data_IF_709053994662
#
_entry.id   IF_709053994662
#
_cell.length_a   1.000
_cell.length_b   1.000
_cell.length_c   1.000
_cell.angle_alpha   90.00
_cell.angle_beta   90.00
_cell.angle_gamma   90.00
#
_symmetry.space_group_name_H-M   'P 1'
#
loop_
_entity.id
_entity.type
_entity.pdbx_description
1 polymer ?
#
# COMPACT_ATOMS: atom_id res chain seq x y z
N UNK A 1 -13.16 6.72 11.24
CA UNK A 1 -13.00 6.13 12.50
C UNK A 1 -12.32 4.97 12.35
N UNK A 2 -11.80 4.06 13.36
CA UNK A 2 -11.30 2.71 13.07
C UNK A 2 -12.59 1.43 13.74
N UNK A 3 -13.24 0.88 12.81
CA UNK A 3 -14.83 0.24 12.45
C UNK A 3 -13.87 -0.94 13.56
N UNK A 4 -13.24 -1.81 13.97
CA UNK A 4 -12.59 -2.74 14.96
C UNK A 4 -10.72 -2.72 15.06
N UNK A 5 -10.26 -3.28 16.23
CA UNK A 5 -9.13 -3.68 16.92
C UNK A 5 -9.22 -4.92 17.57
N UNK A 6 -8.72 -5.95 17.11
CA UNK A 6 -8.11 -6.62 17.51
C UNK A 6 -6.49 -7.27 17.27
N UNK A 7 -6.58 -8.55 18.24
CA UNK A 7 -4.89 -9.16 18.38
C UNK A 7 -4.33 -9.34 17.31
N UNK A 8 -3.08 -8.99 17.21
CA UNK A 8 -2.14 -9.44 15.88
C UNK A 8 -1.06 -10.28 16.58
N UNK A 9 -0.75 -11.44 16.89
CA UNK A 9 -0.07 -12.20 17.63
C UNK A 9 -0.35 -12.08 19.52
N UNK A 10 0.82 -11.87 19.86
CA UNK A 10 0.72 -11.42 21.45
C UNK A 10 1.32 -10.26 21.23
N UNK A 11 2.08 -9.13 20.62
CA UNK A 11 2.73 -8.56 20.66
C UNK A 11 1.90 -7.18 19.71
N UNK A 12 1.13 -7.33 19.33
CA UNK A 12 0.37 -6.42 17.83
C UNK A 12 -1.14 -5.89 18.32
N UNK A 13 -1.38 -4.93 17.77
CA UNK A 13 -2.86 -4.57 17.54
C UNK A 13 -2.79 -4.36 16.11
N UNK A 14 -3.98 -5.16 15.73
CA UNK A 14 -4.40 -4.67 14.40
C UNK A 14 -5.83 -4.03 14.11
N UNK A 15 -5.68 -2.85 13.65
CA UNK A 15 -6.94 -1.63 13.60
C UNK A 15 -7.31 -1.90 12.72
N UNK A 16 -8.73 -2.43 12.08
CA UNK A 16 -9.44 -2.34 10.98
C UNK A 16 -10.06 -1.07 10.62
N UNK A 17 -10.10 -0.41 9.64
CA UNK A 17 -11.10 0.84 9.26
C UNK A 17 -11.66 0.35 8.36
N UNK A 18 -11.86 -0.77 7.62
CA UNK A 18 -13.15 -0.83 6.70
C UNK A 18 -12.24 -2.35 5.97
N UNK A 19 -13.48 -2.56 5.17
CA UNK A 19 -13.37 -3.33 3.43
C UNK A 19 -12.52 -3.06 2.50
N UNK A 20 -13.08 -1.59 2.20
CA UNK A 20 -12.83 -0.66 0.87
C UNK A 20 -11.46 -0.58 1.00
N UNK A 21 -10.78 -0.57 -0.23
CA UNK A 21 -9.82 -0.09 -0.68
C UNK A 21 -9.84 1.57 -1.16
N UNK A 22 -9.98 2.62 -0.59
CA UNK A 22 -10.03 3.65 -1.09
C UNK A 22 -9.17 4.86 -0.63
N UNK A 23 -9.20 6.07 -1.35
CA UNK A 23 -8.39 7.19 -0.78
C UNK A 23 -8.90 7.73 0.55
N UNK A 24 -10.40 8.01 1.18
CA UNK A 24 -11.07 8.27 1.77
C UNK A 24 -10.97 7.49 3.46
N UNK A 25 -10.64 6.22 3.26
CA UNK A 25 -9.95 5.30 4.31
C UNK A 25 -8.49 5.16 4.59
N UNK A 26 -7.96 5.17 3.04
CA UNK A 26 -6.69 5.76 3.30
C UNK A 26 -5.62 6.40 4.12
N UNK A 27 -6.75 7.90 4.21
CA UNK A 27 -6.77 9.20 4.61
C UNK A 27 -6.46 9.09 6.64
N UNK A 28 -8.11 8.26 7.05
CA UNK A 28 -7.98 7.69 7.97
C UNK A 28 -6.99 7.59 8.82
N UNK A 29 -6.51 5.95 8.37
CA UNK A 29 -5.51 5.30 8.65
C UNK A 29 -3.95 6.54 8.71
N UNK A 30 -3.69 7.23 7.81
CA UNK A 30 -2.61 8.04 7.65
C UNK A 30 -2.54 9.19 8.91
N UNK A 31 -3.96 9.17 9.45
CA UNK A 31 -3.78 10.65 10.53
C UNK A 31 -4.24 9.72 11.63
N UNK A 32 -4.25 8.52 12.06
CA UNK A 32 -3.93 7.45 13.01
C UNK A 32 -2.48 7.16 13.21
N UNK A 33 -1.87 6.77 12.26
CA UNK A 33 -0.21 6.57 12.12
C UNK A 33 0.14 7.95 12.74
N UNK A 34 0.09 8.97 11.98
CA UNK A 34 0.67 10.27 12.38
C UNK A 34 0.49 10.88 13.50
N UNK A 35 -1.16 10.70 14.08
CA UNK A 35 -0.89 10.89 15.87
C UNK A 35 -0.35 10.34 16.49
N UNK A 36 -0.51 8.94 16.23
CA UNK A 36 0.56 7.65 16.98
C UNK A 36 1.87 8.09 17.19
N UNK A 37 2.34 8.17 16.30
CA UNK A 37 4.07 8.65 15.85
C UNK A 37 4.44 10.05 16.58
N UNK A 38 3.34 11.37 16.54
CA UNK A 38 3.47 12.35 17.45
C UNK A 38 3.61 12.51 18.95
N UNK A 39 2.77 11.38 18.92
CA UNK A 39 2.20 11.12 20.70
C UNK A 39 3.57 10.37 21.44
N UNK A 40 4.49 9.95 20.39
CA UNK A 40 5.65 8.75 21.06
C UNK A 40 5.19 7.95 22.27
N UNK A 41 4.45 7.03 22.28
CA UNK A 41 3.72 6.65 23.57
C UNK A 41 4.75 5.31 23.62
N UNK A 42 5.29 5.46 25.12
CA UNK A 42 6.32 4.67 25.37
C UNK A 42 5.22 2.98 25.55
N UNK A 43 6.00 2.32 24.63
CA UNK A 43 6.02 0.74 24.90
C UNK A 43 5.70 0.14 23.40
N UNK A 44 5.24 1.19 22.73
CA UNK A 44 4.84 1.35 21.22
C UNK A 44 5.93 0.64 20.35
N UNK A 45 6.50 0.06 19.31
CA UNK A 45 7.43 -0.40 19.02
C UNK A 45 7.83 -0.07 17.28
N UNK A 46 6.66 -0.52 16.66
CA UNK A 46 5.94 -0.17 15.50
C UNK A 46 4.73 0.27 15.01
N UNK A 47 4.48 1.09 13.55
CA UNK A 47 3.64 1.69 13.06
C UNK A 47 3.43 1.09 11.60
N UNK A 48 2.64 0.31 11.68
CA UNK A 48 2.80 -0.46 9.79
C UNK A 48 1.38 0.23 9.12
N UNK A 49 1.31 0.94 8.53
CA UNK A 49 0.41 1.66 7.76
C UNK A 49 -0.05 0.91 6.63
N UNK A 50 -1.44 0.46 6.05
CA UNK A 50 -1.55 -0.26 4.51
C UNK A 50 -2.40 0.35 4.26
N UNK A 51 -2.98 -0.08 3.46
CA UNK A 51 -4.62 0.49 2.34
C UNK A 51 -6.00 0.98 3.38
N UNK A 52 -6.21 0.25 3.84
CA UNK A 52 -7.70 0.18 5.13
C UNK A 52 -7.19 -0.25 6.38
N UNK A 53 -6.16 -0.76 6.79
CA UNK A 53 -5.62 -1.30 7.95
C UNK A 53 -4.28 -0.18 9.20
N UNK A 54 -3.77 -0.61 10.08
CA UNK A 54 -2.85 0.10 10.75
C UNK A 54 -2.68 -1.27 11.54
N UNK A 55 -1.17 -1.87 12.29
CA UNK A 55 -0.88 -2.53 12.73
C UNK A 55 -0.06 -1.28 13.84
N UNK A 56 0.16 -1.56 14.74
CA UNK A 56 0.41 -1.05 15.89
C UNK A 56 1.03 -2.57 16.57
N UNK A 57 2.44 -2.76 16.91
CA UNK A 57 3.63 -3.66 17.65
C UNK A 57 3.85 -2.76 18.84
N UNK A 58 4.30 -3.46 20.52
CA UNK A 58 4.11 -3.17 21.08
C UNK A 58 5.24 -4.23 22.04
N UNK A 59 6.06 -3.38 22.89
CA UNK A 59 6.55 -4.46 24.22
C UNK A 59 5.75 -4.85 25.46
N UNK A 60 5.73 -6.33 25.32
CA UNK A 60 5.06 -7.10 25.92
C UNK A 60 5.49 -6.52 27.51
N UNK A 61 7.03 -6.13 27.98
CA UNK A 61 7.52 -5.87 29.33
C UNK A 61 6.94 -4.58 29.41
N UNK A 62 6.32 -4.00 28.88
CA UNK A 62 5.75 -2.06 29.18
C UNK A 62 4.10 -2.35 29.28
N UNK A 63 4.09 -2.38 28.18
CA UNK A 63 2.44 -2.73 27.65
C UNK A 63 1.74 -3.85 27.72
N UNK A 64 0.15 -3.93 27.57
CA UNK A 64 -0.31 -5.04 26.78
C UNK A 64 -1.15 -4.80 26.14
N UNK A 65 -1.74 -5.50 25.42
CA UNK A 65 -2.99 -5.40 24.05
C UNK A 65 -3.95 -4.18 24.87
N UNK A 66 -4.83 -4.62 26.06
CA UNK A 66 -5.94 -3.52 26.93
C UNK A 66 -5.78 -2.26 26.92
N UNK A 67 -3.98 -2.24 27.68
CA UNK A 67 -3.61 -0.62 27.79
C UNK A 67 -3.44 0.07 26.41
N UNK A 68 -2.54 -0.75 25.72
CA UNK A 68 -2.74 -0.13 23.88
C UNK A 68 -3.92 0.30 23.56
N UNK A 69 -5.07 -0.83 22.98
CA UNK A 69 -6.22 -0.67 22.79
C UNK A 69 -7.24 0.83 23.64
N UNK A 70 -6.86 0.58 24.62
CA UNK A 70 -7.64 2.22 25.19
C UNK A 70 -6.95 3.35 24.95
N UNK A 71 -5.60 3.40 24.80
CA UNK A 71 -5.07 4.59 24.05
C UNK A 71 -5.20 4.65 22.81
N UNK A 72 -5.42 3.99 21.60
CA UNK A 72 -5.52 4.26 20.53
C UNK A 72 -6.99 4.98 20.30
N UNK A 73 -8.15 4.13 21.28
CA UNK A 73 -9.79 4.75 21.15
C UNK A 73 -9.91 5.69 21.45
N UNK A 74 -8.93 6.13 22.65
CA UNK A 74 -9.53 7.82 23.24
C UNK A 74 -8.05 8.76 22.53
N UNK A 75 -7.42 8.10 21.81
CA UNK A 75 -6.93 9.13 20.57
C UNK A 75 -7.68 10.37 19.84
N UNK A 76 -7.18 11.71 20.25
CA UNK A 76 -8.05 13.07 19.49
C UNK A 76 -7.03 12.82 18.37
N UNK A 77 -8.29 12.35 17.15
CA UNK A 77 -7.65 12.44 15.82
C UNK A 77 -8.58 13.70 15.00
N UNK A 78 -7.59 14.63 14.99
CA UNK A 78 -7.41 16.04 14.38
C UNK A 78 -8.27 15.91 12.40
N UNK A 79 -8.85 16.35 12.30
CA UNK A 79 -9.21 16.41 10.62
C UNK A 79 -8.35 17.57 10.33
N UNK A 80 -7.54 18.71 11.05
CA UNK A 80 -7.65 19.51 10.22
C UNK A 80 -5.32 19.71 9.67
N UNK A 81 -5.04 18.76 10.02
CA UNK A 81 -3.98 18.41 9.14
C UNK A 81 -4.36 17.90 7.62
N UNK A 82 -4.19 18.69 7.02
CA UNK A 82 -4.09 18.45 5.68
C UNK A 82 -2.92 17.66 5.51
N UNK A 83 -2.80 16.02 4.77
CA UNK A 83 -2.15 15.33 4.52
C UNK A 83 -1.38 15.75 3.20
N UNK A 84 -0.30 16.45 3.81
CA UNK A 84 0.86 16.70 2.71
C UNK A 84 1.33 15.27 1.57
N UNK A 85 0.64 16.21 0.11
CA UNK A 85 1.23 15.02 -0.71
C UNK A 85 1.93 15.77 -1.61
N UNK A 86 3.42 14.57 -1.90
CA UNK A 86 4.33 15.13 -2.74
C UNK A 86 4.40 14.21 -4.18
N UNK A 87 4.33 14.93 -5.39
CA UNK A 87 4.28 14.49 -6.75
C UNK A 87 5.80 14.15 -7.00
N UNK A 88 5.64 12.82 -7.16
CA UNK A 88 7.03 12.05 -7.73
C UNK A 88 6.83 11.45 -9.29
N UNK A 89 7.95 11.96 -10.01
CA UNK A 89 7.48 11.33 -11.67
C UNK A 89 8.94 10.49 -11.63
N UNK A 90 8.60 9.13 -11.77
CA UNK A 90 9.24 7.99 -12.29
C UNK A 90 9.17 7.76 -13.45
N UNK A 91 10.61 7.71 -14.24
CA UNK A 91 10.49 7.33 -15.66
C UNK A 91 10.56 6.14 -15.90
N UNK A 92 9.76 5.83 -17.07
CA UNK A 92 9.51 4.30 -17.50
C UNK A 92 10.56 4.22 -18.52
N UNK A 93 10.90 3.28 -18.95
CA UNK A 93 11.51 2.53 -20.09
C UNK A 93 10.26 1.76 -20.71
N UNK A 94 9.75 1.86 -22.02
CA UNK A 94 8.86 1.17 -23.17
C UNK A 94 9.04 -0.06 -23.65
N UNK A 95 10.60 0.14 -23.99
CA UNK A 95 11.67 -0.33 -25.33
C UNK A 95 10.64 -1.84 -25.12
N UNK A 96 10.80 -2.82 -25.89
CA UNK A 96 10.89 -4.36 -26.16
C UNK A 96 11.57 -4.96 -25.26
N UNK A 97 12.79 -4.89 -25.18
CA UNK A 97 13.68 -5.41 -24.41
C UNK A 97 13.80 -5.22 -22.77
N UNK A 98 12.82 -5.20 -22.09
CA UNK A 98 12.45 -4.12 -20.80
C UNK A 98 10.90 -4.86 -20.54
N UNK A 99 9.84 -5.22 -21.73
CA UNK A 99 8.52 -5.19 -21.67
C UNK A 99 8.55 -6.68 -21.32
N UNK A 100 8.91 -7.33 -20.49
CA UNK A 100 8.56 -8.86 -19.84
C UNK A 100 7.39 -9.92 -20.24
N UNK A 101 5.84 -8.95 -19.77
CA UNK A 101 4.85 -9.06 -20.29
C UNK A 101 3.88 -8.73 -20.50
N UNK A 102 4.18 -7.79 -21.77
CA UNK A 102 3.74 -6.83 -22.63
C UNK A 102 2.94 -7.64 -23.64
N UNK A 103 3.42 -8.45 -24.16
CA UNK A 103 2.46 -9.83 -25.40
C UNK A 103 1.20 -10.49 -24.48
N UNK A 104 1.79 -10.72 -22.98
CA UNK A 104 0.55 -11.29 -22.48
C UNK A 104 -0.77 -10.46 -21.61
N UNK A 105 0.04 -9.52 -21.52
CA UNK A 105 -0.96 -8.49 -21.05
C UNK A 105 -1.93 -7.64 -22.23
N UNK A 106 -1.36 -7.44 -23.81
CA UNK A 106 -2.08 -7.82 -24.72
C UNK A 106 -3.13 -8.55 -24.80
N UNK A 107 -2.90 -10.14 -24.64
CA UNK A 107 -3.93 -10.91 -25.15
C UNK A 107 -4.70 -10.75 -23.90
N UNK A 108 -4.53 -10.93 -22.82
CA UNK A 108 -5.27 -10.52 -21.24
C UNK A 108 -6.20 -9.48 -21.50
N UNK A 109 -6.14 -8.27 -21.62
CA UNK A 109 -6.64 -7.57 -21.50
C UNK A 109 -7.43 -7.25 -22.84
N UNK A 110 -7.27 -7.80 -24.18
CA UNK A 110 -7.66 -7.36 -25.60
C UNK A 110 -7.97 -6.34 -25.74
N UNK A 111 -6.93 -4.96 -25.63
CA UNK A 111 -6.12 -3.91 -25.94
C UNK A 111 -4.49 -4.46 -26.42
N UNK A 112 -4.62 -3.63 -27.18
CA UNK A 112 -2.90 -2.94 -27.85
C UNK A 112 -2.18 -2.42 -26.98
N UNK A 113 -0.73 -3.02 -27.37
CA UNK A 113 0.54 -2.21 -26.28
C UNK A 113 0.15 -0.69 -26.09
N UNK A 114 0.17 -0.01 -27.15
CA UNK A 114 0.01 1.38 -27.31
C UNK A 114 -1.08 1.72 -26.31
N UNK A 115 -2.18 1.63 -26.46
CA UNK A 115 -3.74 1.52 -25.30
C UNK A 115 -2.99 1.58 -24.21
N UNK A 116 -2.71 0.23 -23.71
CA UNK A 116 -2.05 -0.28 -22.71
C UNK A 116 -1.35 1.00 -21.75
N UNK A 117 -0.11 1.67 -22.50
CA UNK A 117 0.59 2.36 -22.36
C UNK A 117 0.33 4.42 -22.38
N UNK A 118 -0.86 4.47 -22.99
CA UNK A 118 -1.93 5.38 -23.03
C UNK A 118 -2.61 5.22 -22.12
N UNK A 119 -3.32 4.64 -22.05
CA UNK A 119 -3.99 4.83 -20.42
C UNK A 119 -3.05 4.83 -19.33
N UNK A 120 -1.97 4.28 -19.26
CA UNK A 120 -1.40 3.95 -18.11
C UNK A 120 -0.28 5.07 -17.64
N UNK A 121 0.25 6.01 -18.50
CA UNK A 121 0.89 7.04 -18.40
C UNK A 121 -0.63 8.37 -18.47
N UNK A 122 -1.62 8.10 -18.81
CA UNK A 122 -2.50 9.23 -19.38
C UNK A 122 -2.98 9.51 -17.46
N UNK A 123 -2.57 9.27 -16.29
CA UNK A 123 -3.39 9.46 -15.19
C UNK A 123 -1.93 9.76 -14.05
N UNK A 124 -2.69 10.21 -12.45
CA UNK A 124 -1.69 10.21 -11.60
C UNK A 124 -1.89 8.96 -10.41
N UNK A 125 -1.28 8.30 -10.50
CA UNK A 125 -1.31 7.20 -9.01
C UNK A 125 -1.55 8.14 -7.89
N UNK A 126 -2.32 7.08 -6.93
CA UNK A 126 -2.25 7.58 -5.58
C UNK A 126 -1.41 6.34 -4.88
N UNK A 127 -0.45 6.74 -3.68
CA UNK A 127 0.37 5.81 -3.78
C UNK A 127 -0.43 5.44 -1.86
N UNK A 128 -0.63 4.35 -2.32
CA UNK A 128 -1.74 3.93 -0.66
C UNK A 128 -0.99 3.54 0.55
N UNK A 129 0.27 3.16 0.24
CA UNK A 129 1.74 2.00 1.31
C UNK A 129 2.08 1.87 0.45
N UNK A 130 3.15 1.90 1.15
CA UNK A 130 4.46 0.89 0.46
C UNK A 130 4.59 -0.58 1.74
N UNK A 131 5.40 -1.73 1.00
CA UNK A 131 5.65 -2.71 1.56
C UNK A 131 5.89 -3.48 0.60
N UNK A 132 5.80 -5.15 1.20
CA UNK A 132 6.20 -6.16 0.51
C UNK A 132 7.92 -6.40 0.86
N UNK A 133 8.61 -5.36 0.07
CA UNK A 133 9.61 -4.92 -0.24
C UNK A 133 9.83 -3.59 0.35
N UNK A 134 11.64 -2.89 0.85
CA UNK A 134 11.60 -1.74 1.54
C UNK A 134 11.48 -0.80 0.09
N UNK A 135 10.60 -0.09 0.36
CA UNK A 135 10.04 1.46 -0.22
C UNK A 135 9.11 0.98 -1.84
N UNK A 136 9.01 -0.55 -1.74
CA UNK A 136 7.94 -0.25 -2.79
C UNK A 136 6.57 0.15 -2.67
N UNK A 137 6.43 1.02 -3.72
CA UNK A 137 4.98 1.40 -3.73
C UNK A 137 3.70 1.00 -4.12
N UNK A 138 2.85 1.01 -3.87
CA UNK A 138 1.26 0.05 -4.28
C UNK A 138 0.91 1.37 -4.83
N UNK A 139 0.57 1.28 -5.90
CA UNK A 139 -0.12 2.91 -6.96
C UNK A 139 -1.60 2.73 -7.15
N UNK A 140 -2.67 3.23 -6.70
CA UNK A 140 -4.04 2.91 -6.99
C UNK A 140 -5.06 4.54 -7.53
N UNK A 141 -5.77 4.14 -7.65
CA UNK A 141 -6.56 2.73 -8.84
C UNK A 141 -6.40 2.45 -10.15
N UNK A 142 -5.88 1.69 -10.40
CA UNK A 142 -6.39 0.93 -11.79
C UNK A 142 -7.50 1.13 -12.63
N UNK A 143 -7.19 1.54 -13.76
CA UNK A 143 -8.81 1.32 -14.39
C UNK A 143 -8.67 0.06 -14.79
N UNK A 144 -10.29 -0.51 -15.15
CA UNK A 144 -10.47 -2.08 -15.36
C UNK A 144 -10.27 -2.29 -16.45
N UNK A 145 -10.20 -1.71 -17.23
CA UNK A 145 -9.45 -2.13 -18.34
C UNK A 145 -8.06 -2.28 -18.78
N UNK A 146 -7.33 -2.12 -17.40
CA UNK A 146 -5.82 -2.07 -17.07
C UNK A 146 -5.75 -3.16 -15.99
N UNK A 147 -7.02 -3.65 -15.17
CA UNK A 147 -6.81 -5.08 -14.31
C UNK A 147 -6.60 -6.35 -14.51
N UNK A 148 -5.25 -6.65 -14.34
CA UNK A 148 -4.83 -8.27 -14.59
C UNK A 148 -4.68 -8.99 -13.57
N UNK A 149 -4.95 -10.12 -13.49
CA UNK A 149 -4.55 -11.03 -12.64
C UNK A 149 -3.38 -11.33 -12.83
N UNK A 150 -3.10 -11.66 -11.18
CA UNK A 150 -1.57 -12.25 -11.05
C UNK A 150 -1.30 -13.68 -11.56
N UNK A 151 0.48 -13.40 -12.06
CA UNK A 151 0.65 -14.69 -12.66
C UNK A 151 0.17 -16.12 -11.65
N UNK A 152 -0.44 -17.24 -12.09
CA UNK A 152 -0.61 -18.47 -11.64
C UNK A 152 1.03 -18.96 -10.69
N UNK A 153 1.97 -18.77 -11.36
CA UNK A 153 3.19 -19.28 -10.93
C UNK A 153 3.83 -18.02 -11.19
N UNK A 154 4.24 -17.21 -9.35
CA UNK A 154 5.17 -16.30 -9.72
C UNK A 154 6.30 -16.49 -9.94
N UNK A 155 7.07 -15.42 -10.53
CA UNK A 155 8.25 -15.29 -10.86
C UNK A 155 9.40 -15.65 -10.08
N UNK A 156 10.35 -16.02 -9.90
CA UNK A 156 11.03 -16.44 -9.54
C UNK A 156 11.95 -15.19 -8.83
N UNK A 157 12.47 -13.90 -10.16
CA UNK A 157 12.95 -13.16 -10.02
C UNK A 157 12.29 -12.47 -10.69
N UNK A 158 11.73 -11.32 -10.51
CA UNK A 158 11.79 -9.50 -10.86
C UNK A 158 12.72 -9.23 -10.66
N UNK A 159 12.87 -8.44 -12.07
CA UNK A 159 13.97 -7.42 -11.67
C UNK A 159 13.99 -5.90 -11.16
N UNK A 160 14.48 -5.57 -10.62
CA UNK A 160 14.49 -4.31 -10.08
C UNK A 160 14.06 -3.39 -10.99
N UNK A 161 13.57 -2.01 -10.63
CA UNK A 161 12.47 -1.00 -11.55
C UNK A 161 11.47 -2.06 -12.18
N UNK A 162 11.70 -2.90 -12.45
CA UNK A 162 10.42 -3.47 -13.00
C UNK A 162 8.78 -2.82 -12.61
N UNK A 163 8.43 -2.47 -13.30
CA UNK A 163 6.53 -2.33 -12.86
C UNK A 163 6.05 -3.37 -13.41
N UNK A 164 4.63 -3.61 -12.21
CA UNK A 164 4.06 -4.99 -12.51
C UNK A 164 2.61 -4.29 -11.91
N UNK A 165 1.57 -5.09 -12.75
CA UNK A 165 -0.02 -4.45 -12.78
C UNK A 165 -0.33 -6.00 -12.09
N UNK A 166 -1.62 -5.63 -11.45
CA UNK A 166 -1.93 -6.51 -10.83
C UNK A 166 -3.93 -6.30 -10.94
N UNK A 167 -4.68 -6.69 -9.76
CA UNK A 167 -6.58 -6.63 -10.19
C UNK A 167 -6.31 -4.71 -9.62
N UNK A 168 -5.97 -4.25 -8.90
CA UNK A 168 -6.40 -3.26 -8.19
C UNK A 168 -4.69 -1.95 -8.38
N UNK A 169 -3.67 -2.61 -8.23
CA UNK A 169 -2.59 -1.65 -7.89
C UNK A 169 -1.59 -1.99 -9.00
N UNK A 170 -0.70 -0.64 -9.31
CA UNK A 170 0.61 -0.74 -9.93
C UNK A 170 1.21 -0.86 -9.11
N UNK A 171 2.72 -1.70 -9.22
CA UNK A 171 3.75 -1.21 -7.83
C UNK A 171 5.16 -1.27 -8.79
N UNK A 172 6.29 -0.53 -8.06
CA UNK A 172 7.51 -0.73 -8.87
C UNK A 172 8.33 -1.22 -7.87
N UNK A 173 9.04 -2.53 -8.20
CA UNK A 173 9.95 -2.84 -7.62
C UNK A 173 11.19 -2.05 -7.43
N UNK A 174 11.57 -2.09 -5.86
CA UNK A 174 12.90 -1.63 -5.47
C UNK A 174 14.27 -2.09 -5.63
N UNK A 175 13.39 -3.46 -5.51
CA UNK A 175 14.90 -4.60 -5.40
C UNK A 175 14.55 -5.77 -5.92
N UNK A 176 14.96 -6.40 -6.80
CA UNK A 176 14.80 -7.78 -7.72
C UNK A 176 14.71 -8.57 -6.57
N UNK A 177 13.11 -9.69 -6.57
CA UNK A 177 12.45 -10.32 -5.92
C UNK A 177 11.69 -10.86 -6.38
N UNK A 178 11.39 -11.93 -5.95
CA UNK A 178 10.12 -12.86 -6.41
C UNK A 178 8.63 -12.09 -6.44
N UNK A 179 8.00 -12.68 -7.56
CA UNK A 179 6.98 -11.84 -8.17
C UNK A 179 6.15 -12.09 -8.87
#
# INVERSE_FOLDING_TARGET
MIKNISNLGDAALYCDFGSEVNKEINSKVIRYFKSIQKENIDGINNLTPSYNKLIISFDLRKKNFQTIKKLIENLNITNDDELETNRIKIPVCCDENFSLDIKRLEEKLQITRDKIYEKFFGKEFFCYMTGFIAGMPFLGDLENELQAKRLETPRVKVPKGSVGLTEQFANVYTFESPG
#
